data_IF_899449585761
#
_entry.id   IF_899449585761
#
_cell.length_a   1.000
_cell.length_b   1.000
_cell.length_c   1.000
_cell.angle_alpha   90.00
_cell.angle_beta   90.00
_cell.angle_gamma   90.00
#
_symmetry.space_group_name_H-M   'P 1'
#
loop_
_entity.id
_entity.type
_entity.pdbx_description
1 polymer ?
#
# COMPACT_ATOMS: atom_id res chain seq x y z
N UNK A 1 -7.67 -22.22 6.29
CA UNK A 1 -6.23 -22.48 7.15
C UNK A 1 -5.92 -23.59 8.21
N UNK A 2 -5.29 -24.84 8.32
CA UNK A 2 -5.03 -25.20 9.22
C UNK A 2 -4.56 -24.34 10.51
N UNK A 3 -5.15 -24.42 11.79
CA UNK A 3 -4.73 -23.97 12.85
C UNK A 3 -2.78 -24.48 13.17
N UNK A 4 -1.83 -23.53 12.75
CA UNK A 4 -0.52 -23.68 13.16
C UNK A 4 -0.35 -23.17 14.40
N UNK A 5 -0.56 -23.60 15.30
CA UNK A 5 0.05 -23.42 16.71
C UNK A 5 1.42 -22.67 16.64
N UNK A 6 1.33 -21.12 16.56
CA UNK A 6 2.15 -20.18 16.45
C UNK A 6 1.96 -19.09 16.45
N UNK A 7 3.16 -18.33 16.12
CA UNK A 7 3.13 -16.77 15.59
C UNK A 7 2.80 -16.37 14.27
N UNK A 8 1.52 -15.84 14.04
CA UNK A 8 1.84 -15.44 12.27
C UNK A 8 2.49 -14.14 12.45
N UNK A 9 3.49 -13.67 11.38
CA UNK A 9 4.21 -12.81 10.77
C UNK A 9 4.36 -12.48 9.34
N UNK A 10 4.69 -11.15 9.42
CA UNK A 10 4.33 -10.48 8.19
C UNK A 10 5.81 -9.80 7.80
N UNK A 11 6.41 -10.08 6.57
CA UNK A 11 7.71 -9.19 6.21
C UNK A 11 6.94 -8.34 5.17
N UNK A 12 8.01 -7.25 4.98
CA UNK A 12 7.77 -6.46 3.87
C UNK A 12 9.05 -6.68 3.02
N UNK A 13 8.85 -5.59 1.85
CA UNK A 13 10.18 -5.53 1.72
C UNK A 13 10.63 -3.98 1.66
N UNK A 14 11.89 -4.22 1.45
CA UNK A 14 12.98 -2.46 1.54
C UNK A 14 12.43 -2.12 0.14
N UNK A 15 11.98 -2.47 -1.13
CA UNK A 15 12.47 -1.87 -2.18
C UNK A 15 11.38 -0.67 -2.11
N UNK A 16 11.95 -0.01 -2.67
CA UNK A 16 11.41 1.60 -2.92
C UNK A 16 11.57 2.35 -3.59
N UNK A 17 10.66 2.51 -5.08
CA UNK A 17 10.55 3.37 -6.50
C UNK A 17 9.25 3.70 -6.27
N UNK A 18 9.31 5.13 -7.62
CA UNK A 18 8.01 5.76 -7.67
C UNK A 18 7.12 4.70 -8.54
N UNK A 19 7.57 3.51 -9.34
CA UNK A 19 6.71 3.12 -10.32
C UNK A 19 5.40 2.01 -9.23
N UNK A 20 6.59 1.46 -8.66
CA UNK A 20 5.92 -0.39 -8.41
C UNK A 20 6.04 -0.14 -6.61
N UNK A 21 7.12 0.70 -6.36
CA UNK A 21 7.08 0.45 -4.51
C UNK A 21 7.15 2.07 -4.36
N UNK A 22 6.18 2.84 -4.34
CA UNK A 22 5.88 4.17 -3.53
C UNK A 22 6.18 4.54 -2.31
N UNK A 23 5.78 3.27 -1.58
CA UNK A 23 6.24 3.46 -0.32
C UNK A 23 7.36 2.66 0.81
N UNK A 24 8.03 3.68 1.27
CA UNK A 24 8.79 3.14 2.24
C UNK A 24 9.11 2.16 3.21
N UNK A 25 9.97 1.32 3.48
CA UNK A 25 9.87 0.18 4.36
C UNK A 25 9.30 0.50 6.26
N UNK A 26 9.83 1.77 6.31
CA UNK A 26 8.71 2.22 7.48
C UNK A 26 7.44 2.41 7.28
N UNK A 27 7.06 3.18 6.10
CA UNK A 27 5.44 3.01 5.68
C UNK A 27 4.88 1.84 5.55
N UNK A 28 5.13 1.06 4.81
CA UNK A 28 4.79 -0.57 4.39
C UNK A 28 4.68 -0.91 6.27
N UNK A 29 5.62 -1.08 7.00
CA UNK A 29 5.40 -1.67 8.45
C UNK A 29 4.70 -1.12 8.73
N UNK A 30 4.25 0.28 9.36
CA UNK A 30 3.22 0.76 9.95
C UNK A 30 1.93 0.61 9.42
N UNK A 31 1.64 0.82 8.40
CA UNK A 31 0.41 0.61 7.49
C UNK A 31 -0.49 -1.19 8.23
N UNK A 32 1.18 -1.96 8.01
CA UNK A 32 0.39 -3.57 8.08
C UNK A 32 0.27 -3.67 9.41
N UNK A 33 0.82 -2.71 10.37
CA UNK A 33 0.65 -3.17 11.93
C UNK A 33 -0.41 -2.14 12.25
N UNK A 34 -1.23 -1.14 11.07
CA UNK A 34 -2.51 -0.66 11.41
C UNK A 34 -3.35 -1.51 10.80
N UNK A 35 -3.20 -2.60 10.38
CA UNK A 35 -4.42 -3.21 9.52
C UNK A 35 -4.16 -4.61 10.17
N UNK A 36 -3.23 -5.00 10.58
CA UNK A 36 -3.16 -6.67 11.42
C UNK A 36 -3.44 -6.23 12.39
N UNK A 37 -3.49 -5.02 13.64
CA UNK A 37 -3.29 -4.81 14.85
C UNK A 37 -2.36 -5.42 15.76
N UNK A 38 -2.81 -6.26 16.61
CA UNK A 38 -2.06 -7.38 17.70
C UNK A 38 -2.01 -8.66 17.25
N UNK A 39 -2.58 -8.87 16.00
CA UNK A 39 -3.05 -10.51 15.46
C UNK A 39 -1.86 -10.98 15.18
N UNK A 40 -1.08 -9.89 14.34
CA UNK A 40 0.09 -10.75 13.20
C UNK A 40 1.01 -9.78 13.67
N UNK A 41 2.32 -10.54 13.92
CA UNK A 41 3.53 -9.44 14.08
C UNK A 41 3.88 -9.20 12.57
N UNK A 42 4.23 -7.59 13.08
CA UNK A 42 5.08 -6.87 11.83
C UNK A 42 6.77 -6.65 11.88
N UNK A 43 7.39 -7.19 11.95
CA UNK A 43 9.13 -7.09 12.71
C UNK A 43 9.20 -6.00 11.29
N UNK A 44 9.97 -5.21 12.11
CA UNK A 44 11.16 -4.18 11.50
C UNK A 44 12.21 -4.40 11.51
N UNK A 45 12.63 -5.50 10.60
CA UNK A 45 13.96 -5.45 10.54
C UNK A 45 14.41 -5.74 9.11
N UNK A 46 15.94 -5.91 8.97
CA UNK A 46 16.89 -5.26 8.23
C UNK A 46 16.61 -5.86 6.94
N UNK A 47 16.15 -7.58 7.10
CA UNK A 47 16.17 -8.75 6.36
C UNK A 47 15.39 -8.43 5.21
N UNK A 48 16.28 -8.18 3.97
CA UNK A 48 15.74 -8.35 2.27
C UNK A 48 15.39 -9.36 2.00
N UNK A 49 16.25 -10.31 2.11
CA UNK A 49 15.85 -11.69 1.06
C UNK A 49 15.12 -12.87 2.18
N UNK A 50 14.29 -13.77 1.56
CA UNK A 50 14.07 -14.45 2.45
C UNK A 50 15.10 -15.73 3.44
N UNK A 51 16.29 -15.64 2.76
CA UNK A 51 17.17 -16.14 3.53
C UNK A 51 17.32 -15.77 4.97
N UNK A 52 17.88 -14.39 4.89
CA UNK A 52 18.24 -13.30 6.00
C UNK A 52 16.83 -13.36 7.13
N UNK A 53 15.55 -13.85 6.22
CA UNK A 53 14.28 -13.83 7.33
C UNK A 53 14.19 -15.20 8.28
N UNK A 54 14.95 -16.36 7.08
CA UNK A 54 14.69 -17.55 7.81
C UNK A 54 16.43 -17.35 8.81
N UNK A 55 17.24 -16.80 8.81
CA UNK A 55 18.17 -16.54 10.11
C UNK A 55 17.56 -16.17 11.00
N UNK A 56 17.29 -14.97 10.78
CA UNK A 56 16.73 -14.18 11.70
C UNK A 56 15.48 -14.88 12.51
N UNK A 57 14.38 -15.25 12.00
CA UNK A 57 13.76 -16.66 12.84
C UNK A 57 14.65 -17.25 13.54
N UNK A 58 15.40 -18.14 12.64
CA UNK A 58 16.01 -19.16 13.30
C UNK A 58 17.08 -18.26 14.59
N UNK A 59 17.58 -17.19 14.61
CA UNK A 59 18.11 -16.66 15.71
C UNK A 59 17.10 -16.55 17.08
N UNK A 60 15.91 -16.31 17.03
CA UNK A 60 14.91 -16.02 17.57
C UNK A 60 14.21 -17.09 18.13
N UNK A 61 14.46 -18.30 17.88
CA UNK A 61 14.19 -19.56 18.66
C UNK A 61 13.01 -20.35 18.17
N UNK A 62 12.76 -20.04 16.91
CA UNK A 62 12.01 -21.04 15.61
C UNK A 62 12.27 -22.07 15.28
N UNK A 63 11.99 -23.13 15.47
CA UNK A 63 12.31 -24.03 14.72
C UNK A 63 11.60 -25.05 13.85
N UNK A 64 10.48 -24.55 13.39
CA UNK A 64 9.40 -24.59 12.39
C UNK A 64 9.24 -23.55 11.71
N UNK A 65 8.77 -23.46 10.44
CA UNK A 65 8.31 -22.19 9.68
C UNK A 65 7.31 -23.06 8.47
N UNK A 66 6.12 -22.36 8.60
CA UNK A 66 5.42 -21.81 7.06
C UNK A 66 5.08 -21.19 6.87
N UNK A 67 5.65 -20.78 5.40
CA UNK A 67 5.74 -19.75 4.62
C UNK A 67 4.79 -19.88 3.71
N UNK A 68 3.94 -18.21 3.58
CA UNK A 68 2.54 -18.23 2.81
C UNK A 68 3.43 -17.56 1.26
N UNK A 69 3.41 -17.81 -0.01
CA UNK A 69 3.87 -17.70 -0.85
C UNK A 69 2.80 -17.29 -1.75
N UNK A 70 2.58 -16.69 -3.36
CA UNK A 70 1.72 -16.85 -4.38
C UNK A 70 2.46 -18.08 -4.88
N UNK A 71 1.53 -19.09 -5.78
CA UNK A 71 1.52 -20.17 -5.99
C UNK A 71 2.89 -20.26 -7.09
N UNK A 72 3.36 -19.24 -7.98
CA UNK A 72 4.38 -19.35 -8.98
C UNK A 72 5.48 -19.17 -8.22
N UNK A 73 5.64 -19.11 -7.08
CA UNK A 73 6.84 -18.63 -5.99
C UNK A 73 7.21 -20.56 -5.29
N UNK A 74 6.39 -20.78 -4.79
CA UNK A 74 6.43 -21.96 -3.66
C UNK A 74 7.67 -22.90 -4.35
N UNK A 75 7.60 -23.15 -5.69
CA UNK A 75 8.56 -24.20 -5.92
C UNK A 75 10.21 -23.71 -6.03
N UNK A 76 10.29 -22.33 -5.95
CA UNK A 76 11.48 -21.82 -5.93
C UNK A 76 11.56 -21.90 -4.17
N UNK A 77 10.55 -21.10 -3.44
CA UNK A 77 11.32 -20.57 -2.14
C UNK A 77 11.56 -22.35 -1.45
N UNK A 78 11.01 -23.73 -1.75
CA UNK A 78 10.61 -24.47 -1.41
C UNK A 78 11.95 -25.11 -1.42
N UNK A 79 12.58 -25.12 -2.58
CA UNK A 79 13.46 -25.51 -3.14
C UNK A 79 14.69 -24.83 -2.33
N UNK A 80 14.91 -23.79 -2.49
CA UNK A 80 16.04 -22.66 -1.92
C UNK A 80 16.04 -22.64 -0.68
N UNK A 81 15.25 -22.77 0.49
CA UNK A 81 14.78 -22.55 1.92
C UNK A 81 15.23 -24.05 2.39
N UNK A 82 14.85 -25.35 1.86
CA UNK A 82 15.78 -26.53 2.02
C UNK A 82 16.73 -26.89 1.55
N UNK A 83 17.56 -26.30 0.51
CA UNK A 83 18.65 -26.48 -0.41
C UNK A 83 19.81 -26.37 1.05
N UNK A 84 19.81 -24.73 1.53
CA UNK A 84 20.40 -24.17 2.67
C UNK A 84 20.45 -24.44 3.83
N UNK A 85 19.13 -25.16 4.54
CA UNK A 85 18.92 -25.82 5.70
C UNK A 85 20.00 -26.36 6.37
N UNK A 86 20.36 -26.00 7.09
CA UNK A 86 21.59 -26.38 8.30
C UNK A 86 22.90 -26.09 7.58
N UNK A 87 22.85 -25.31 6.62
CA UNK A 87 24.23 -24.99 5.67
C UNK A 87 24.19 -23.69 5.70
N UNK A 88 25.93 -23.06 6.37
CA UNK A 88 26.26 -21.67 6.76
C UNK A 88 26.70 -21.33 5.26
N UNK A 89 26.39 -20.33 4.97
CA UNK A 89 26.62 -19.37 4.16
C UNK A 89 26.16 -18.10 3.95
N UNK A 90 26.43 -17.12 3.03
CA UNK A 90 26.90 -15.86 2.99
C UNK A 90 25.23 -14.92 3.69
N UNK A 91 24.31 -15.51 3.55
CA UNK A 91 23.07 -15.26 4.43
C UNK A 91 22.80 -15.70 5.64
N UNK A 92 24.06 -16.04 6.35
CA UNK A 92 24.09 -16.57 8.00
C UNK A 92 23.95 -17.94 8.09
N UNK A 93 23.17 -18.52 8.83
CA UNK A 93 23.11 -20.00 9.06
C UNK A 93 21.74 -19.96 9.85
N UNK A 94 20.74 -21.23 9.06
CA UNK A 94 19.79 -21.76 9.91
C UNK A 94 19.39 -23.03 9.51
N UNK A 95 19.09 -23.72 10.60
CA UNK A 95 18.30 -25.29 10.71
C UNK A 95 16.88 -25.89 11.64
N UNK A 96 16.38 -25.75 10.36
CA UNK A 96 14.63 -25.60 10.96
C UNK A 96 14.60 -27.64 10.84
N UNK A 97 13.51 -27.88 11.92
CA UNK A 97 12.85 -28.94 12.01
C UNK A 97 12.38 -29.55 10.55
N UNK A 98 11.49 -28.19 10.50
CA UNK A 98 10.29 -28.35 9.48
C UNK A 98 10.36 -26.76 8.47
N UNK A 99 10.34 -26.95 7.27
CA UNK A 99 10.12 -25.53 6.74
C UNK A 99 8.65 -26.17 5.33
N UNK A 100 7.96 -25.56 5.70
CA UNK A 100 6.64 -25.56 4.47
C UNK A 100 6.00 -24.21 3.79
N UNK A 101 6.29 -24.71 2.58
CA UNK A 101 5.96 -23.30 1.73
C UNK A 101 4.65 -23.64 1.35
N UNK A 102 3.36 -23.25 1.46
CA UNK A 102 1.75 -22.99 1.59
C UNK A 102 1.27 -22.17 0.10
N UNK A 103 0.45 -22.45 -0.29
CA UNK A 103 -0.55 -21.19 -1.19
C UNK A 103 -1.04 -20.38 -0.51
N UNK A 104 -1.12 -19.16 -0.97
CA UNK A 104 -1.91 -17.89 -0.48
C UNK A 104 -3.09 -18.01 -1.17
N UNK A 105 -3.46 -19.05 -2.23
CA UNK A 105 -4.69 -19.32 -2.85
C UNK A 105 -4.37 -18.75 -4.13
N UNK A 106 -4.91 -18.75 -5.52
CA UNK A 106 -5.18 -17.77 -6.83
C UNK A 106 -6.27 -16.67 -6.33
N UNK A 107 -5.84 -15.77 -7.05
CA UNK A 107 -6.37 -14.29 -7.03
C UNK A 107 -7.54 -14.30 -7.71
N UNK A 108 -8.78 -14.35 -7.41
CA UNK A 108 -9.72 -14.20 -8.09
C UNK A 108 -10.15 -12.29 -8.70
N UNK A 109 -9.45 -12.28 -10.03
CA UNK A 109 -9.21 -11.00 -10.40
C UNK A 109 -10.58 -10.36 -10.95
N UNK A 110 -11.63 -10.99 -10.99
CA UNK A 110 -12.82 -10.39 -10.93
C UNK A 110 -13.67 -10.25 -9.87
N UNK A 111 -13.29 -10.36 -8.78
CA UNK A 111 -13.98 -9.94 -7.26
C UNK A 111 -13.90 -8.29 -7.25
N UNK A 112 -15.04 -8.43 -6.85
CA UNK A 112 -15.55 -6.71 -6.99
C UNK A 112 -14.91 -6.13 -5.58
N UNK A 113 -14.68 -7.12 -4.39
CA UNK A 113 -13.68 -6.70 -3.31
C UNK A 113 -12.51 -6.57 -3.01
N UNK A 114 -12.31 -6.50 -2.15
CA UNK A 114 -10.19 -6.71 -1.69
C UNK A 114 -9.85 -7.86 -2.53
N UNK A 115 -10.27 -8.59 -2.62
CA UNK A 115 -9.99 -9.59 -3.00
C UNK A 115 -9.17 -9.66 -4.90
N UNK A 116 -10.46 -8.81 -5.68
CA UNK A 116 -9.78 -8.59 -7.00
C UNK A 116 -8.85 -7.36 -7.13
N UNK A 117 -8.83 -6.62 -6.56
CA UNK A 117 -8.03 -5.65 -5.87
C UNK A 117 -6.68 -5.63 -6.44
N UNK A 118 -5.83 -5.56 -7.63
CA UNK A 118 -4.44 -5.56 -6.77
C UNK A 118 -3.81 -4.61 -7.19
N UNK A 119 -2.29 -4.90 -6.43
CA UNK A 119 -1.35 -3.65 -5.80
C UNK A 119 -1.44 -2.58 -7.02
N UNK A 120 -1.51 -3.36 -8.32
CA UNK A 120 -1.19 -2.63 -9.64
C UNK A 120 -2.21 -1.64 -10.66
N UNK A 121 -3.48 -2.28 -9.55
CA UNK A 121 -4.93 -1.60 -9.62
C UNK A 121 -5.11 -0.42 -8.73
N UNK A 122 -4.86 -0.59 -7.72
CA UNK A 122 -4.83 0.49 -6.21
C UNK A 122 -3.42 1.66 -7.19
N UNK A 123 -2.35 1.57 -7.91
CA UNK A 123 -1.33 2.40 -8.00
C UNK A 123 -2.45 3.36 -8.80
N UNK A 124 -2.49 2.58 -10.22
CA UNK A 124 -3.14 3.13 -11.09
C UNK A 124 -4.34 4.00 -10.82
N UNK A 125 -5.13 3.62 -9.90
CA UNK A 125 -6.27 4.40 -9.47
C UNK A 125 -5.86 6.04 -8.34
N UNK A 126 -4.53 5.20 -7.59
CA UNK A 126 -4.04 6.40 -7.17
C UNK A 126 -3.22 7.43 -7.87
N UNK A 127 -2.63 7.22 -9.64
CA UNK A 127 -2.22 7.94 -10.64
C UNK A 127 -3.12 9.13 -11.08
N UNK A 128 -4.39 7.88 -11.53
CA UNK A 128 -5.56 8.76 -11.99
C UNK A 128 -6.18 9.88 -10.96
N UNK A 129 -6.18 9.94 -9.41
CA UNK A 129 -6.26 10.64 -8.82
C UNK A 129 -8.07 9.86 -8.40
N UNK A 130 -8.72 9.04 -9.12
CA UNK A 130 -9.49 8.13 -8.25
C UNK A 130 -9.22 7.73 -7.23
N UNK A 131 -9.74 8.33 -5.95
CA UNK A 131 -9.56 8.10 -4.37
C UNK A 131 -10.69 6.91 -3.90
N UNK A 132 -11.74 6.61 -5.19
CA UNK A 132 -12.59 5.48 -5.08
C UNK A 132 -12.26 4.45 -4.79
N UNK A 133 -11.96 4.16 -6.20
CA UNK A 133 -11.63 2.98 -6.28
C UNK A 133 -10.41 2.49 -5.85
N UNK A 134 -9.74 3.80 -5.41
CA UNK A 134 -8.30 3.09 -4.59
C UNK A 134 -8.39 2.67 -3.20
N UNK A 135 -9.89 3.21 -2.33
CA UNK A 135 -10.66 2.84 -1.07
C UNK A 135 -10.99 1.60 -1.01
N UNK A 136 -12.12 0.72 -2.42
CA UNK A 136 -12.12 -0.08 -2.21
C UNK A 136 -11.29 -1.00 -2.17
N UNK A 137 -10.02 -1.02 -2.17
CA UNK A 137 -8.62 -1.96 -2.51
C UNK A 137 -7.96 -1.61 -0.84
N UNK A 138 -8.49 -1.18 0.26
CA UNK A 138 -7.87 -1.15 1.47
C UNK A 138 -8.50 -1.98 2.37
N UNK A 139 -8.37 -2.53 2.95
CA UNK A 139 -9.38 -3.12 4.02
C UNK A 139 -9.30 -2.54 5.17
N UNK A 140 -8.90 -1.74 5.69
CA UNK A 140 -9.38 -0.89 6.76
C UNK A 140 -9.64 0.62 5.93
N UNK A 141 -10.88 0.88 5.58
CA UNK A 141 -11.02 2.24 5.18
C UNK A 141 -10.72 3.44 5.69
N UNK A 142 -10.71 3.33 7.04
CA UNK A 142 -9.98 4.25 8.07
C UNK A 142 -8.88 4.76 7.46
N UNK A 143 -8.12 4.42 7.00
CA UNK A 143 -6.61 4.70 6.38
C UNK A 143 -6.50 5.24 5.23
N UNK A 144 -7.44 4.43 4.75
CA UNK A 144 -7.60 4.89 3.25
C UNK A 144 -6.75 6.23 2.80
N UNK A 145 -7.63 7.40 3.27
CA UNK A 145 -7.06 8.42 2.81
C UNK A 145 -5.87 9.15 2.85
N UNK A 146 -5.03 8.47 4.25
CA UNK A 146 -3.84 8.90 4.70
C UNK A 146 -2.78 7.80 3.70
N UNK A 147 -3.35 6.47 3.32
CA UNK A 147 -3.04 5.94 2.40
C UNK A 147 -2.29 6.23 0.97
N UNK A 148 -3.19 6.53 0.81
CA UNK A 148 -3.92 7.15 -0.70
C UNK A 148 -3.06 8.74 -0.98
N UNK A 149 -2.52 9.46 0.10
CA UNK A 149 -1.77 10.41 -0.32
C UNK A 149 -0.58 10.19 -0.25
N UNK A 150 -0.16 9.43 1.07
CA UNK A 150 1.52 8.50 1.30
C UNK A 150 1.93 7.72 -0.52
N UNK A 151 0.90 7.18 -0.31
CA UNK A 151 1.20 6.47 -2.34
C UNK A 151 1.44 7.68 -3.59
N UNK A 152 0.03 8.40 -3.36
CA UNK A 152 0.80 9.38 -4.33
C UNK A 152 2.27 10.09 -4.40
N UNK A 153 2.24 10.87 -3.39
CA UNK A 153 3.78 11.17 -2.49
C UNK A 153 4.96 10.70 -3.42
N UNK A 154 4.68 9.31 -3.12
CA UNK A 154 5.78 8.19 -3.18
C UNK A 154 6.07 7.91 -4.40
N UNK A 155 4.94 8.09 -5.47
CA UNK A 155 4.84 8.37 -6.90
C UNK A 155 5.36 9.32 -7.48
N UNK A 156 5.52 10.53 -6.78
CA UNK A 156 5.92 12.06 -7.16
C UNK A 156 5.06 12.55 -7.54
N UNK A 157 4.10 12.12 -7.16
CA UNK A 157 2.40 13.18 -7.47
C UNK A 157 2.14 14.10 -6.56
N UNK A 158 2.74 15.45 -6.71
CA UNK A 158 2.52 16.59 -5.74
C UNK A 158 0.90 16.48 -5.43
N UNK A 159 0.57 16.48 -4.56
CA UNK A 159 -1.17 17.33 -4.55
C UNK A 159 -1.80 18.74 -4.49
N UNK A 160 -0.30 19.67 -5.05
CA UNK A 160 -1.07 20.96 -5.31
C UNK A 160 -1.34 20.97 -6.75
N UNK A 161 -2.17 20.27 -7.45
CA UNK A 161 -2.53 20.57 -8.75
C UNK A 161 -3.92 20.22 -8.99
N UNK A 162 -4.74 19.19 -8.27
CA UNK A 162 -5.96 18.92 -8.41
C UNK A 162 -7.13 18.70 -7.10
N UNK A 163 -7.55 19.61 -6.62
CA UNK A 163 -8.15 19.15 -5.91
C UNK A 163 -9.79 18.00 -6.67
N UNK A 164 -10.00 17.02 -5.56
CA UNK A 164 -10.49 15.81 -6.46
C UNK A 164 -12.09 16.74 -7.11
N UNK A 165 -12.23 15.88 -8.26
CA UNK A 165 -13.36 16.48 -8.70
C UNK A 165 -14.81 16.76 -8.08
N UNK A 166 -14.67 16.11 -7.30
CA UNK A 166 -15.89 15.46 -5.73
C UNK A 166 -15.87 16.62 -4.84
N UNK A 167 -14.49 17.10 -4.25
CA UNK A 167 -14.32 18.19 -3.63
C UNK A 167 -15.12 19.79 -4.56
N UNK A 168 -14.84 19.64 -5.83
CA UNK A 168 -15.54 20.93 -6.94
C UNK A 168 -16.59 20.52 -6.42
N UNK A 169 -17.23 19.56 -6.73
CA UNK A 169 -18.69 19.41 -7.15
C UNK A 169 -19.29 19.82 -5.43
N UNK A 170 -18.85 19.26 -3.97
CA UNK A 170 -19.26 19.87 -2.82
C UNK A 170 -19.50 20.92 -2.49
N UNK A 171 -18.36 21.66 -2.85
CA UNK A 171 -18.04 22.89 -2.57
C UNK A 171 -19.24 23.79 -4.11
N UNK A 172 -19.80 23.74 -5.23
CA UNK A 172 -20.40 24.13 -6.10
C UNK A 172 -21.89 23.54 -5.85
N UNK A 173 -22.61 22.84 -4.57
CA UNK A 173 -24.13 22.36 -3.86
C UNK A 173 -23.68 22.96 -3.30
N UNK A 174 -22.84 23.65 -2.48
CA UNK A 174 -23.11 24.77 -1.43
C UNK A 174 -23.38 26.16 -1.94
N UNK A 175 -24.06 26.34 -2.39
CA UNK A 175 -24.32 27.74 -2.91
C UNK A 175 -23.78 28.81 -3.10
N UNK A 176 -23.24 29.08 -4.40
CA UNK A 176 -22.91 30.87 -4.57
C UNK A 176 -23.69 31.87 -4.28
N UNK A 177 -25.15 31.31 -3.76
CA UNK A 177 -25.85 32.49 -3.36
C UNK A 177 -26.13 32.34 -1.59
N UNK A 178 -25.69 31.53 -0.82
CA UNK A 178 -25.64 31.63 0.69
C UNK A 178 -25.37 32.35 1.04
N UNK A 179 -26.55 33.39 1.97
CA UNK A 179 -26.31 34.78 2.31
C UNK A 179 -25.39 34.38 4.15
N UNK A 180 -24.17 34.83 3.62
CA UNK A 180 -23.56 34.74 4.95
C UNK A 180 -22.27 33.82 5.39
N UNK A 181 -21.63 33.23 4.07
CA UNK A 181 -20.26 32.71 4.30
C UNK A 181 -19.27 33.70 3.03
N UNK A 182 -18.11 34.12 3.79
CA UNK A 182 -17.39 34.58 3.35
C UNK A 182 -16.70 33.84 1.96
N UNK A 183 -16.50 34.20 0.54
CA UNK A 183 -16.45 33.94 -0.81
C UNK A 183 -15.22 34.56 -0.89
N UNK A 184 -14.19 33.80 -1.10
CA UNK A 184 -12.96 33.89 -1.67
C UNK A 184 -12.41 33.84 -2.96
N UNK A 185 -12.39 34.08 -4.35
CA UNK A 185 -12.46 33.48 -5.40
C UNK A 185 -10.84 34.14 -5.59
N UNK A 186 -9.96 32.99 -5.84
CA UNK A 186 -8.46 33.14 -6.40
C UNK A 186 -8.32 32.67 -7.83
N UNK A 187 -8.26 33.41 -8.78
CA UNK A 187 -8.01 33.45 -10.24
C UNK A 187 -6.35 33.53 -10.75
N UNK A 188 -6.05 32.34 -11.05
CA UNK A 188 -4.46 32.22 -11.16
C UNK A 188 -4.24 32.13 -12.55
N UNK A 189 -3.61 32.74 -13.19
CA UNK A 189 -2.54 32.12 -14.60
C UNK A 189 -2.21 33.83 -15.47
N UNK A 190 -1.36 33.44 -16.47
CA UNK A 190 -0.67 34.09 -16.81
C UNK A 190 -1.60 35.23 -18.01
N UNK A 191 -0.17 35.94 -18.45
CA UNK A 191 -1.53 37.34 -18.68
C UNK A 191 -2.45 36.51 -20.48
N UNK A 192 -3.38 36.86 -20.57
CA UNK A 192 -4.52 36.38 -21.15
C UNK A 192 -4.83 34.85 -21.43
N UNK A 193 -4.86 34.52 -20.17
CA UNK A 193 -5.80 33.62 -19.50
C UNK A 193 -7.18 33.26 -19.39
N UNK A 194 -8.02 34.42 -19.91
CA UNK A 194 -9.46 34.94 -19.82
C UNK A 194 -10.01 34.70 -18.28
N UNK A 195 -9.05 35.22 -17.41
CA UNK A 195 -9.67 35.65 -16.07
C UNK A 195 -10.67 36.50 -16.09
N UNK A 196 -10.55 37.70 -16.67
CA UNK A 196 -11.56 38.93 -16.71
C UNK A 196 -12.83 38.37 -17.29
N UNK A 197 -13.11 37.69 -18.30
CA UNK A 197 -14.19 36.92 -18.80
C UNK A 197 -14.59 36.24 -17.50
N UNK A 198 -13.71 35.42 -16.67
CA UNK A 198 -14.70 34.79 -15.24
C UNK A 198 -15.22 35.10 -14.42
N UNK A 199 -14.42 36.46 -14.61
CA UNK A 199 -15.11 37.60 -13.40
C UNK A 199 -16.00 38.05 -13.58
N UNK A 200 -16.41 38.57 -14.98
CA UNK A 200 -17.77 39.21 -15.54
C UNK A 200 -18.79 38.18 -15.63
N UNK A 201 -18.34 36.63 -15.70
CA UNK A 201 -19.75 35.63 -16.03
C UNK A 201 -19.71 35.38 -14.35
N UNK A 202 -19.14 35.76 -13.19
CA UNK A 202 -19.69 35.30 -11.88
C UNK A 202 -20.51 36.57 -11.28
N UNK A 203 -20.09 37.53 -11.64
CA UNK A 203 -21.16 39.24 -11.54
C UNK A 203 -20.05 39.62 -9.94
N UNK A 204 -19.11 39.12 -10.09
CA UNK A 204 -17.81 40.11 -9.23
C UNK A 204 -17.30 41.28 -9.82
N UNK A 205 -17.94 42.07 -9.13
CA UNK A 205 -17.47 43.79 -9.17
C UNK A 205 -16.70 44.15 -7.83
#
# INVERSE_FOLDING_TARGET
AKKVDGDAMVFTSHSNDKKKNPLNHKQKVNYLRKFFGKKVKVPDVSARTVFEIANALYSQGYRSIYMVAGSDRIREFDALLKKYNGTKARHGFYKFDEIQIVSAGERDPDAEDVSGMSASKMRAAAEQGDFNTFKQGVANKQFADKLYKDVRKGMGINEDTHLPLYMIEDLIQEGVYDPGIFKAVFLMGGPGSGKSTVVDGLGLK
#
